data_IF_447007388339
#
_entry.id   IF_447007388339
#
_cell.length_a   1.000
_cell.length_b   1.000
_cell.length_c   1.000
_cell.angle_alpha   90.00
_cell.angle_beta   90.00
_cell.angle_gamma   90.00
#
_symmetry.space_group_name_H-M   'P 1'
#
loop_
_entity.id
_entity.type
_entity.pdbx_description
1 polymer ?
#
# COMPACT_ATOMS: atom_id res chain seq x y z
N UNK A 1 -1.29 1.71 -20.11
CA UNK A 1 -1.33 0.38 -19.68
C UNK A 1 -2.14 0.22 -17.77
N UNK A 2 -3.09 -0.71 -17.76
CA UNK A 2 -3.97 -0.52 -16.66
C UNK A 2 -2.60 -1.98 -15.77
N UNK A 3 -2.40 -1.80 -14.61
CA UNK A 3 -1.16 -2.32 -13.27
C UNK A 3 -1.91 -3.15 -13.13
N UNK A 4 -1.34 -4.66 -13.33
CA UNK A 4 -1.93 -5.66 -13.05
C UNK A 4 -2.39 -5.94 -12.26
N UNK A 5 -3.46 -6.72 -11.81
CA UNK A 5 -4.31 -7.03 -10.77
C UNK A 5 -3.63 -7.17 -9.62
N UNK A 6 -2.63 -7.97 -9.47
CA UNK A 6 -1.76 -8.63 -8.47
C UNK A 6 -1.10 -7.05 -7.74
N UNK A 7 -1.04 -6.53 -8.37
CA UNK A 7 -0.01 -5.45 -8.01
C UNK A 7 -1.28 -3.85 -7.27
N UNK A 8 -2.88 -4.36 -7.76
CA UNK A 8 -3.41 -3.15 -7.63
C UNK A 8 -3.84 -4.12 -6.05
N UNK A 9 -3.73 -5.72 -6.23
CA UNK A 9 -4.34 -6.12 -4.50
C UNK A 9 -3.18 -5.91 -3.41
N UNK A 10 -2.32 -5.93 -4.07
CA UNK A 10 -0.91 -5.51 -2.71
C UNK A 10 -1.39 -3.80 -2.37
N UNK A 11 -1.35 -3.03 -3.48
CA UNK A 11 -1.70 -1.68 -3.52
C UNK A 11 -2.71 -1.44 -2.17
N UNK A 12 -4.39 -2.03 -2.68
CA UNK A 12 -5.34 -2.48 -1.64
C UNK A 12 -4.63 -2.77 0.07
N UNK A 13 -3.91 -3.98 0.42
CA UNK A 13 -3.71 -4.59 1.13
C UNK A 13 -2.36 -3.41 1.66
N UNK A 14 -1.63 -2.73 1.14
CA UNK A 14 -0.69 -1.30 1.72
C UNK A 14 -1.85 -0.19 2.23
N UNK A 15 -2.89 -0.15 1.63
CA UNK A 15 -3.56 1.20 1.89
C UNK A 15 -4.71 0.99 3.18
N UNK A 16 -5.14 -0.75 3.33
CA UNK A 16 -5.57 -0.84 4.53
C UNK A 16 -4.52 -1.21 5.47
N UNK A 17 -3.16 -1.31 5.38
CA UNK A 17 -2.59 -1.35 6.74
C UNK A 17 -2.11 0.38 6.74
N UNK A 18 -2.31 1.56 5.94
CA UNK A 18 -2.00 2.81 6.21
C UNK A 18 -3.42 3.41 7.23
N UNK A 19 -4.57 2.47 6.87
CA UNK A 19 -5.95 2.59 7.16
C UNK A 19 -6.12 2.44 9.03
N UNK A 20 -5.51 1.28 9.56
CA UNK A 20 -4.72 0.51 10.43
C UNK A 20 -3.99 1.35 11.72
N UNK A 21 -2.89 2.37 10.99
CA UNK A 21 -1.95 3.26 11.45
C UNK A 21 -3.32 4.47 12.13
N UNK A 22 -3.67 4.80 10.52
CA UNK A 22 -4.34 5.93 11.43
C UNK A 22 -5.51 5.67 12.87
N UNK A 23 -5.99 4.63 12.59
CA UNK A 23 -7.00 3.92 13.65
C UNK A 23 -6.09 3.97 15.18
N UNK A 24 -5.17 3.37 14.88
CA UNK A 24 -3.79 3.11 16.22
C UNK A 24 -3.55 4.57 16.80
N UNK A 25 -3.78 5.76 15.73
CA UNK A 25 -3.21 7.37 16.06
C UNK A 25 -4.32 7.57 16.98
N UNK A 26 -5.95 7.01 16.58
CA UNK A 26 -6.90 7.65 17.42
C UNK A 26 -6.92 7.04 18.74
N UNK A 27 -6.86 5.81 18.81
CA UNK A 27 -7.16 4.87 19.95
C UNK A 27 -6.03 5.50 21.20
N UNK A 28 -4.96 5.72 20.48
CA UNK A 28 -3.61 6.67 21.43
C UNK A 28 -4.41 7.57 21.66
N UNK A 29 -5.05 8.31 20.78
CA UNK A 29 -5.36 9.90 21.46
C UNK A 29 -6.83 10.10 21.99
N UNK A 30 -7.48 8.96 22.09
CA UNK A 30 -8.52 8.89 23.27
C UNK A 30 -7.97 7.74 24.35
N UNK A 31 -6.97 7.29 24.48
CA UNK A 31 -6.03 6.71 25.80
C UNK A 31 -6.19 8.20 26.43
N UNK A 32 -4.61 9.13 25.82
CA UNK A 32 -4.27 10.21 26.45
C UNK A 32 -5.68 11.29 27.04
N UNK A 33 -6.84 11.14 26.07
CA UNK A 33 -8.27 11.75 26.51
C UNK A 33 -8.54 11.05 28.00
N UNK A 34 -8.93 9.78 27.92
CA UNK A 34 -9.26 9.14 29.24
C UNK A 34 -7.96 8.87 30.06
N UNK A 35 -6.50 9.14 30.04
CA UNK A 35 -5.81 9.43 31.04
C UNK A 35 -6.09 10.73 31.81
N UNK A 36 -6.34 11.60 31.06
CA UNK A 36 -6.71 13.04 31.93
C UNK A 36 -7.76 13.30 32.58
N UNK A 37 -8.96 12.55 31.83
CA UNK A 37 -10.22 12.34 32.99
C UNK A 37 -10.38 11.41 34.05
N UNK A 38 -9.01 10.28 33.95
CA UNK A 38 -8.81 9.71 35.43
C UNK A 38 -8.15 10.50 36.02
N UNK A 39 -7.02 11.29 36.08
CA UNK A 39 -6.42 12.06 36.70
C UNK A 39 -7.41 13.11 37.13
N UNK A 40 -8.21 13.87 36.72
CA UNK A 40 -9.17 14.37 37.60
C UNK A 40 -10.19 14.06 38.25
N UNK A 41 -9.65 12.49 38.94
CA UNK A 41 -10.66 11.79 39.94
C UNK A 41 -11.96 10.93 39.46
N UNK A 42 -11.90 10.76 37.46
CA UNK A 42 -13.13 9.80 37.32
C UNK A 42 -12.84 8.30 37.16
N UNK A 43 -13.16 7.81 38.18
CA UNK A 43 -11.78 6.38 38.17
C UNK A 43 -13.16 5.52 37.52
N UNK A 44 -13.97 5.76 36.73
CA UNK A 44 -15.53 5.36 36.07
C UNK A 44 -14.48 5.36 34.47
N UNK A 45 -13.91 5.97 33.93
CA UNK A 45 -13.01 5.99 32.68
C UNK A 45 -11.61 4.85 33.13
N UNK A 46 -11.36 4.29 33.94
CA UNK A 46 -10.37 3.09 33.83
C UNK A 46 -10.87 1.84 33.47
N UNK A 47 -11.93 1.49 32.71
CA UNK A 47 -12.40 0.42 31.84
C UNK A 47 -12.25 0.72 30.68
N UNK A 48 -12.16 2.35 30.38
CA UNK A 48 -12.32 2.84 28.90
C UNK A 48 -10.83 3.06 28.48
N UNK A 49 -10.29 3.41 28.98
CA UNK A 49 -8.55 3.69 29.20
C UNK A 49 -8.25 2.29 29.05
N UNK A 50 -8.06 1.36 29.53
CA UNK A 50 -7.75 -0.15 29.41
C UNK A 50 -8.19 -0.71 27.96
N UNK A 51 -9.29 -0.45 27.49
CA UNK A 51 -9.87 -1.08 26.20
C UNK A 51 -9.30 -0.15 24.94
N UNK A 52 -8.99 1.14 25.31
CA UNK A 52 -8.16 2.33 24.30
C UNK A 52 -7.03 1.58 24.36
N UNK A 53 -6.24 1.37 25.35
CA UNK A 53 -4.72 0.93 25.17
C UNK A 53 -4.50 -0.13 24.68
N UNK A 54 -5.43 -1.33 25.43
CA UNK A 54 -5.55 -2.75 24.32
C UNK A 54 -5.58 -2.68 22.84
N UNK A 55 -6.50 -1.96 22.41
CA UNK A 55 -7.31 -2.13 20.97
C UNK A 55 -5.80 -1.09 20.32
N UNK A 56 -4.88 -0.08 21.53
CA UNK A 56 -4.08 0.56 20.72
C UNK A 56 -2.71 -0.62 20.11
N UNK A 57 -2.49 -1.31 21.04
CA UNK A 57 -1.80 -2.29 21.09
C UNK A 57 -1.35 -3.32 19.74
N UNK A 58 -3.47 -3.66 19.78
CA UNK A 58 -3.42 -4.56 19.09
C UNK A 58 -3.43 -4.23 17.38
N UNK A 59 -4.05 -2.72 17.66
CA UNK A 59 -4.07 -2.48 16.12
C UNK A 59 -2.25 -2.37 15.68
N UNK A 60 -1.33 -1.90 16.26
CA UNK A 60 -0.31 -1.39 15.88
C UNK A 60 0.78 -3.07 16.31
N UNK A 61 -0.01 -4.05 16.48
CA UNK A 61 0.41 -5.65 16.26
C UNK A 61 0.18 -6.11 14.80
N UNK A 62 -1.33 -5.82 14.85
CA UNK A 62 -1.73 -5.77 13.34
C UNK A 62 -0.95 -4.84 11.76
N UNK A 63 -0.95 -3.86 12.42
CA UNK A 63 -0.41 -3.25 11.53
C UNK A 63 1.24 -3.71 11.62
N UNK A 64 1.97 -3.94 12.54
CA UNK A 64 3.46 -4.09 12.04
C UNK A 64 3.88 -5.47 11.54
N UNK A 65 2.98 -6.59 11.82
CA UNK A 65 2.43 -7.63 11.08
C UNK A 65 2.62 -7.67 10.13
N UNK A 66 1.43 -6.58 9.43
CA UNK A 66 0.69 -6.36 7.99
C UNK A 66 2.07 -5.79 6.85
N UNK A 67 2.83 -4.90 7.57
CA UNK A 67 3.76 -4.43 7.01
C UNK A 67 4.84 -5.51 6.60
N UNK A 68 5.30 -5.90 7.61
CA UNK A 68 6.24 -7.08 7.82
C UNK A 68 6.13 -7.81 6.15
N UNK A 69 4.73 -8.44 6.60
CA UNK A 69 4.60 -9.41 5.11
C UNK A 69 4.77 -8.98 4.03
N UNK A 70 4.16 -7.55 3.84
CA UNK A 70 3.88 -6.77 2.54
C UNK A 70 5.51 -7.15 1.97
N UNK A 71 6.28 -6.42 3.01
CA UNK A 71 7.91 -6.20 2.55
C UNK A 71 8.37 -7.50 2.23
N UNK A 72 8.07 -8.50 2.39
CA UNK A 72 8.63 -10.36 2.70
C UNK A 72 8.10 -10.62 1.03
N UNK A 73 6.27 -10.04 0.77
CA UNK A 73 6.21 -10.44 -0.53
C UNK A 73 6.78 -9.47 -1.66
N UNK A 74 7.06 -8.04 -1.00
CA UNK A 74 8.13 -7.66 -1.80
C UNK A 74 9.00 -8.14 -2.29
N UNK A 75 10.29 -8.78 -1.80
CA UNK A 75 11.50 -9.02 -1.43
C UNK A 75 11.13 -10.64 -2.39
N UNK A 76 9.92 -11.07 -1.88
CA UNK A 76 9.79 -12.31 -3.04
C UNK A 76 9.87 -12.17 -4.39
N UNK A 77 8.96 -10.86 -4.61
CA UNK A 77 8.55 -10.60 -5.84
C UNK A 77 9.70 -9.55 -6.52
N UNK A 78 10.57 -8.84 -6.20
CA UNK A 78 11.91 -8.78 -6.44
C UNK A 78 13.00 -9.81 -6.43
N UNK A 79 12.53 -10.51 -7.84
CA UNK A 79 13.27 -11.18 -8.34
C UNK A 79 12.71 -12.17 -9.69
N UNK A 80 11.83 -12.64 -9.28
CA UNK A 80 10.86 -13.51 -10.15
C UNK A 80 9.76 -12.54 -10.96
N UNK A 81 9.60 -11.94 -10.60
CA UNK A 81 8.44 -11.52 -11.41
C UNK A 81 7.97 -10.12 -11.21
N UNK A 82 8.09 -9.05 -12.21
CA UNK A 82 6.79 -7.56 -12.18
C UNK A 82 7.21 -6.60 -11.21
N UNK A 83 8.53 -6.31 -10.76
CA UNK A 83 9.26 -4.95 -10.16
C UNK A 83 10.55 -4.55 -11.31
N UNK A 84 10.62 -3.60 -11.46
CA UNK A 84 11.78 -3.46 -12.03
C UNK A 84 12.53 -3.13 -11.35
N UNK A 85 14.22 -3.58 -11.38
CA UNK A 85 15.03 -3.38 -10.36
C UNK A 85 15.13 -1.98 -10.10
N UNK A 86 15.54 -1.48 -8.94
CA UNK A 86 15.41 0.23 -8.91
C UNK A 86 16.60 0.64 -9.78
N UNK A 87 15.71 0.93 -10.48
CA UNK A 87 16.71 2.03 -11.71
C UNK A 87 14.99 2.69 -11.96
N UNK A 88 15.47 4.26 -11.63
CA UNK A 88 14.48 5.40 -12.32
C UNK A 88 13.50 5.12 -13.54
N UNK A 89 12.55 5.96 -13.15
CA UNK A 89 11.53 5.98 -14.33
C UNK A 89 11.95 6.44 -14.90
N UNK A 90 12.53 5.68 -16.24
CA UNK A 90 13.04 5.76 -17.75
C UNK A 90 11.34 5.60 -18.31
N UNK A 91 11.39 6.47 -19.58
CA UNK A 91 10.07 6.96 -20.51
C UNK A 91 9.92 5.33 -20.86
N UNK A 92 9.27 4.70 -20.52
CA UNK A 92 8.68 3.74 -21.29
C UNK A 92 7.76 3.05 -22.46
N UNK A 93 7.23 4.42 -23.04
CA UNK A 93 7.15 4.72 -24.10
C UNK A 93 7.75 4.69 -25.28
N UNK A 94 8.80 5.33 -25.55
CA UNK A 94 9.71 5.25 -26.58
C UNK A 94 9.90 4.73 -27.55
N UNK A 95 9.79 2.94 -27.16
CA UNK A 95 10.09 1.60 -28.16
C UNK A 95 9.08 1.16 -28.64
N UNK A 96 7.55 1.18 -27.43
CA UNK A 96 6.52 1.23 -28.20
C UNK A 96 6.21 1.77 -29.25
N UNK A 97 6.23 3.18 -29.41
CA UNK A 97 6.14 4.38 -30.27
C UNK A 97 6.50 4.09 -31.43
N UNK A 98 7.87 3.56 -31.65
CA UNK A 98 8.60 3.32 -33.16
C UNK A 98 8.00 1.86 -33.42
N UNK A 99 7.89 0.48 -32.24
CA UNK A 99 7.31 -0.75 -33.33
C UNK A 99 6.17 -0.67 -33.34
N UNK A 100 5.38 0.84 -33.29
CA UNK A 100 3.98 0.94 -33.91
C UNK A 100 3.98 1.54 -34.88
N UNK A 101 4.82 2.41 -35.13
CA UNK A 101 5.15 3.32 -36.38
C UNK A 101 5.91 2.44 -37.07
N UNK A 102 6.52 1.09 -37.03
CA UNK A 102 7.21 0.42 -38.26
C UNK A 102 6.12 -0.48 -38.66
N UNK A 103 5.24 -0.85 -37.67
CA UNK A 103 3.59 -1.65 -38.13
C UNK A 103 2.95 -1.30 -39.11
N UNK A 104 2.36 0.34 -38.82
CA UNK A 104 1.78 0.86 -39.51
C UNK A 104 2.13 1.34 -40.70
N UNK A 105 3.66 1.83 -41.04
CA UNK A 105 4.53 1.95 -42.16
C UNK A 105 4.34 0.19 -43.21
N UNK A 106 4.16 -0.92 -42.91
CA UNK A 106 4.50 -2.09 -42.96
C UNK A 106 3.36 -2.68 -43.87
N UNK A 107 2.05 -1.94 -42.61
CA UNK A 107 0.64 -1.95 -43.28
C UNK A 107 0.19 -1.45 -44.55
N UNK A 108 0.77 0.22 -44.17
CA UNK A 108 0.72 0.72 -45.51
C UNK A 108 1.55 -0.04 -47.56
N UNK A 109 2.61 -0.27 -46.68
CA UNK A 109 3.13 -0.77 -47.65
C UNK A 109 2.58 -2.30 -48.46
N UNK A 110 1.57 -3.21 -47.26
CA UNK A 110 1.10 -4.01 -47.87
C UNK A 110 -0.10 -3.80 -48.84
N UNK A 111 -0.95 -2.65 -48.44
CA UNK A 111 -1.96 -2.16 -48.81
C UNK A 111 -1.97 -1.42 -50.51
N UNK A 112 -0.60 -0.86 -50.53
CA UNK A 112 -0.01 -0.49 -51.81
C UNK A 112 0.30 -1.72 -52.60
N UNK A 113 0.44 -2.47 -52.39
CA UNK A 113 1.17 -3.77 -53.00
C UNK A 113 0.03 -4.71 -53.63
N UNK A 114 -1.43 -4.39 -53.24
CA UNK A 114 -2.49 -5.40 -53.95
C UNK A 114 -3.25 -4.67 -54.55
#
# INVERSE_FOLDING_TARGET
MPQPEFIQERLKSLNTIDDLLLATLLHASQAVGTIEELKRGNENMKPQFENHARSFYNSLEEATVGLRREIKHLDENVGTRLLPINVNKRATGQDNDKIREQFDKLENELKESS
#
